data_IF_312233367330
#
_entry.id   IF_312233367330
#
_cell.length_a   1.000
_cell.length_b   1.000
_cell.length_c   1.000
_cell.angle_alpha   90.00
_cell.angle_beta   90.00
_cell.angle_gamma   90.00
#
_symmetry.space_group_name_H-M   'P 1'
#
loop_
_entity.id
_entity.type
_entity.pdbx_description
1 polymer ?
#
# COMPACT_ATOMS: atom_id res chain seq x y z
N UNK A 1 -38.23 21.49 -33.87
CA UNK A 1 -38.93 22.42 -33.32
C UNK A 1 -39.86 21.88 -32.08
N UNK A 2 -39.82 23.13 -31.30
CA UNK A 2 -40.61 23.49 -30.06
C UNK A 2 -41.31 22.50 -29.18
N UNK A 3 -40.93 22.51 -27.82
CA UNK A 3 -42.47 22.78 -27.25
C UNK A 3 -41.83 23.20 -25.50
N UNK A 4 -41.42 24.50 -25.41
CA UNK A 4 -40.80 25.11 -24.02
C UNK A 4 -42.27 24.99 -23.19
N UNK A 5 -42.83 25.68 -21.88
CA UNK A 5 -41.69 26.02 -20.93
C UNK A 5 -42.56 25.62 -19.50
N UNK A 6 -41.90 25.48 -18.39
CA UNK A 6 -42.83 26.47 -17.07
C UNK A 6 -42.09 26.24 -16.62
N UNK A 7 -41.21 27.30 -15.81
CA UNK A 7 -40.89 28.11 -14.27
C UNK A 7 -41.95 28.24 -13.59
N UNK A 8 -41.13 28.04 -12.36
CA UNK A 8 -42.07 28.77 -11.12
C UNK A 8 -41.16 28.92 -10.18
N UNK A 9 -40.91 30.27 -9.39
CA UNK A 9 -40.34 30.87 -8.27
C UNK A 9 -39.69 30.83 -6.88
N UNK A 10 -39.06 30.68 -6.23
CA UNK A 10 -39.54 30.84 -4.75
C UNK A 10 -39.95 31.65 -4.13
N UNK A 11 -40.30 30.87 -2.79
CA UNK A 11 -41.12 32.32 -1.74
C UNK A 11 -40.71 31.62 -0.47
N UNK A 12 -39.67 32.43 0.00
CA UNK A 12 -39.19 33.19 1.68
C UNK A 12 -41.00 32.68 2.80
N UNK A 13 -40.39 32.41 3.86
CA UNK A 13 -40.71 31.99 4.92
C UNK A 13 -39.95 32.28 6.08
N UNK A 14 -40.12 33.47 6.94
CA UNK A 14 -39.27 34.27 7.70
C UNK A 14 -39.20 33.90 9.06
N UNK A 15 -38.34 34.46 9.89
CA UNK A 15 -38.45 33.61 11.38
C UNK A 15 -39.53 34.11 12.05
N UNK A 16 -40.18 33.19 12.98
CA UNK A 16 -41.10 33.64 14.06
C UNK A 16 -40.69 33.00 15.96
N UNK A 17 -40.34 33.41 16.72
CA UNK A 17 -39.38 33.15 18.29
C UNK A 17 -40.66 32.22 18.93
N UNK A 18 -40.26 31.17 19.50
CA UNK A 18 -40.78 30.89 20.51
C UNK A 18 -39.54 30.73 21.79
N UNK A 19 -39.81 30.91 22.96
CA UNK A 19 -38.84 30.78 24.16
C UNK A 19 -39.01 29.63 25.21
N UNK A 20 -37.70 29.74 25.76
CA UNK A 20 -37.27 28.46 26.55
C UNK A 20 -38.40 27.64 27.54
N UNK A 21 -38.43 26.25 27.56
CA UNK A 21 -38.72 25.42 29.23
C UNK A 21 -38.02 23.98 29.13
N UNK A 22 -37.51 24.32 30.56
CA UNK A 22 -36.96 22.91 31.07
C UNK A 22 -36.49 21.58 30.75
N UNK A 23 -35.39 21.63 31.26
CA UNK A 23 -34.70 20.64 31.97
C UNK A 23 -35.16 19.14 31.13
N UNK A 24 -33.97 18.20 30.50
CA UNK A 24 -33.74 17.04 31.93
C UNK A 24 -32.24 16.96 31.63
N UNK A 25 -31.09 17.03 32.50
CA UNK A 25 -29.09 16.87 32.49
C UNK A 25 -29.76 15.60 33.06
N UNK A 26 -29.00 14.40 32.55
CA UNK A 26 -27.92 13.59 33.05
C UNK A 26 -26.60 13.17 32.69
N UNK A 27 -25.89 13.73 33.35
CA UNK A 27 -24.40 13.63 33.04
C UNK A 27 -23.97 12.20 32.67
N UNK A 28 -23.75 11.72 31.40
CA UNK A 28 -22.71 10.25 30.78
C UNK A 28 -21.47 10.71 31.32
N UNK A 29 -21.17 10.15 32.27
CA UNK A 29 -19.71 10.05 32.71
C UNK A 29 -18.72 8.59 31.65
N UNK A 30 -18.58 9.28 30.49
CA UNK A 30 -17.55 7.64 29.80
C UNK A 30 -16.74 8.53 29.10
N UNK A 31 -15.68 7.53 29.41
CA UNK A 31 -13.96 7.78 29.37
C UNK A 31 -13.83 8.05 27.46
N UNK A 32 -13.12 9.09 27.55
CA UNK A 32 -12.74 9.45 26.32
C UNK A 32 -11.02 9.29 25.92
N UNK A 33 -10.37 8.15 25.18
CA UNK A 33 -9.07 8.39 25.07
C UNK A 33 -8.22 9.50 25.28
N UNK A 34 -7.39 9.52 26.20
CA UNK A 34 -6.56 11.02 26.20
C UNK A 34 -5.62 11.30 24.97
N UNK A 35 -5.88 12.03 23.91
CA UNK A 35 -5.17 12.60 23.49
C UNK A 35 -4.32 13.20 24.06
N UNK A 36 -2.61 13.17 23.62
CA UNK A 36 -1.84 13.44 24.40
C UNK A 36 -1.13 14.68 23.34
N UNK A 37 -1.34 15.90 22.96
CA UNK A 37 -0.72 16.92 22.62
C UNK A 37 0.38 17.34 22.73
N UNK A 38 1.55 17.20 22.39
CA UNK A 38 2.50 17.65 23.25
C UNK A 38 3.25 19.13 22.56
N UNK A 39 2.68 20.11 23.10
CA UNK A 39 3.10 21.39 22.32
C UNK A 39 4.41 22.06 23.46
N UNK A 40 5.35 21.95 22.58
CA UNK A 40 6.59 23.10 23.65
C UNK A 40 6.75 23.81 22.58
N UNK A 41 6.46 25.30 23.12
CA UNK A 41 5.98 26.75 22.11
C UNK A 41 7.53 27.03 23.36
N UNK A 42 8.40 26.65 22.54
CA UNK A 42 9.87 27.68 22.85
C UNK A 42 10.49 28.02 21.71
N UNK A 43 10.67 29.57 21.99
CA UNK A 43 12.09 30.51 20.62
C UNK A 43 13.58 29.95 21.11
N UNK A 44 14.32 29.39 20.34
CA UNK A 44 15.26 28.69 19.82
C UNK A 44 15.88 30.08 19.97
N UNK A 45 16.92 29.47 20.82
CA UNK A 45 18.25 30.52 20.97
C UNK A 45 19.36 29.33 20.82
N UNK A 46 20.11 29.67 19.66
CA UNK A 46 21.23 28.49 19.61
C UNK A 46 22.32 28.46 21.10
N UNK A 47 22.47 27.18 21.84
CA UNK A 47 23.55 26.60 22.54
C UNK A 47 23.70 25.16 22.44
N UNK A 48 24.89 24.71 21.91
CA UNK A 48 25.56 23.44 21.65
C UNK A 48 25.47 23.04 23.15
N UNK A 49 24.67 22.20 23.39
CA UNK A 49 24.80 20.59 24.38
C UNK A 49 24.30 19.65 23.71
N UNK A 50 25.19 18.26 24.05
CA UNK A 50 25.01 17.08 23.68
C UNK A 50 23.55 16.64 24.43
N UNK A 51 22.86 16.45 24.02
CA UNK A 51 21.15 15.87 24.71
C UNK A 51 21.59 14.61 24.88
N UNK A 52 21.82 14.13 25.79
CA UNK A 52 21.50 12.57 26.01
C UNK A 52 19.99 12.34 26.23
N UNK A 53 19.90 11.13 25.47
CA UNK A 53 18.46 10.53 25.70
C UNK A 53 18.81 10.02 26.94
N UNK A 54 17.75 9.66 28.07
CA UNK A 54 17.62 9.17 29.43
C UNK A 54 17.30 7.88 29.13
N UNK A 55 18.77 6.91 29.82
CA UNK A 55 18.49 5.42 29.73
C UNK A 55 17.34 5.00 30.21
N UNK A 56 16.10 5.55 31.19
CA UNK A 56 14.97 5.39 31.50
C UNK A 56 13.45 5.66 30.42
N UNK A 57 13.76 6.60 29.20
CA UNK A 57 12.72 6.43 28.29
C UNK A 57 13.41 5.04 27.17
N UNK A 58 14.45 4.89 27.25
CA UNK A 58 15.19 3.75 26.28
C UNK A 58 14.57 2.51 26.75
N UNK A 59 14.66 2.55 28.08
CA UNK A 59 13.72 1.04 28.51
C UNK A 59 12.10 0.34 28.40
N UNK A 60 11.96 1.71 28.52
CA UNK A 60 10.70 1.95 28.91
C UNK A 60 10.13 1.86 27.21
N UNK A 61 10.27 2.15 25.99
CA UNK A 61 10.59 1.70 24.36
C UNK A 61 10.44 0.40 24.36
N UNK A 62 11.82 -0.20 24.47
CA UNK A 62 11.96 -1.94 24.48
C UNK A 62 11.15 -2.22 25.02
N UNK A 63 10.61 -2.10 26.11
CA UNK A 63 9.11 -2.80 26.74
C UNK A 63 8.25 -2.85 25.80
N UNK A 64 7.66 -1.91 25.38
CA UNK A 64 6.48 -1.49 24.52
C UNK A 64 6.74 -2.06 23.10
N UNK A 65 7.71 -2.93 22.69
CA UNK A 65 7.89 -3.40 21.36
C UNK A 65 7.70 -5.05 21.74
N UNK A 66 8.15 -5.44 23.08
CA UNK A 66 8.19 -6.71 23.20
C UNK A 66 6.82 -7.21 23.94
N UNK A 67 5.66 -6.17 23.63
CA UNK A 67 3.83 -6.18 24.25
C UNK A 67 2.82 -6.16 23.45
N UNK A 68 3.86 -5.60 22.09
CA UNK A 68 3.09 -5.54 20.58
C UNK A 68 2.28 -6.74 20.63
N UNK A 69 0.97 -7.03 20.10
CA UNK A 69 -0.14 -7.95 19.75
C UNK A 69 0.40 -8.76 19.17
N UNK A 70 0.09 -10.49 19.04
CA UNK A 70 0.53 -11.03 18.06
C UNK A 70 0.47 -10.72 16.11
N UNK A 71 -0.53 -10.01 16.08
CA UNK A 71 -0.67 -9.55 14.85
C UNK A 71 -0.86 -8.08 14.99
N UNK A 72 0.19 -7.72 14.35
CA UNK A 72 -0.01 -6.16 14.63
C UNK A 72 1.12 -5.59 13.13
N UNK A 73 0.17 -4.29 13.20
CA UNK A 73 0.51 -3.14 11.83
C UNK A 73 0.92 -2.18 11.79
N UNK A 74 1.73 -1.81 10.56
CA UNK A 74 2.30 -0.58 10.34
C UNK A 74 1.40 0.37 9.62
N UNK A 75 1.24 1.56 9.81
CA UNK A 75 0.14 2.43 8.32
C UNK A 75 0.46 3.94 9.00
N UNK A 76 0.46 4.56 7.51
CA UNK A 76 0.25 5.85 7.57
C UNK A 76 -0.37 6.49 7.47
N UNK A 77 -0.27 7.59 8.31
CA UNK A 77 -1.37 8.74 8.40
C UNK A 77 -1.79 9.67 7.57
N UNK A 78 -0.61 9.89 6.79
CA UNK A 78 -0.50 10.75 6.26
C UNK A 78 -0.56 10.86 4.17
N UNK A 79 0.18 11.43 3.52
CA UNK A 79 0.07 10.97 2.11
C UNK A 79 1.33 10.82 1.63
N UNK A 80 1.89 9.62 2.27
CA UNK A 80 2.84 9.06 1.85
C UNK A 80 4.74 9.59 3.06
N UNK A 81 5.44 8.80 2.72
CA UNK A 81 6.72 8.27 2.77
C UNK A 81 7.37 9.10 4.33
N UNK A 82 6.19 8.51 5.17
CA UNK A 82 5.91 9.11 6.44
C UNK A 82 7.70 8.19 7.61
N UNK A 83 8.07 7.46 6.87
CA UNK A 83 9.34 6.69 7.29
C UNK A 83 8.86 5.20 7.97
N UNK A 84 7.90 4.40 7.21
CA UNK A 84 7.39 3.34 7.65
C UNK A 84 8.21 2.33 7.88
N UNK A 85 8.85 1.90 6.03
CA UNK A 85 9.96 1.15 6.00
C UNK A 85 11.16 0.89 7.32
N UNK A 86 11.39 1.60 7.71
CA UNK A 86 12.72 2.07 8.91
C UNK A 86 12.10 1.16 10.30
N UNK A 87 10.46 2.12 10.68
CA UNK A 87 10.29 1.20 11.72
C UNK A 87 9.78 -0.15 11.54
N UNK A 88 9.27 -0.88 10.42
CA UNK A 88 8.94 -1.96 10.28
C UNK A 88 10.29 -2.42 10.40
N UNK A 89 11.28 -2.30 9.85
CA UNK A 89 13.10 -2.74 9.47
C UNK A 89 12.98 -3.44 10.82
N UNK A 90 13.10 -1.59 11.91
CA UNK A 90 13.59 -2.33 13.34
C UNK A 90 12.58 -3.10 14.14
N UNK A 91 11.05 -2.99 14.07
CA UNK A 91 10.02 -3.90 14.64
C UNK A 91 9.83 -6.09 14.26
N UNK A 92 10.80 -5.53 12.99
CA UNK A 92 10.93 -6.97 12.11
C UNK A 92 11.42 -8.39 13.43
N UNK A 93 12.57 -7.32 13.85
CA UNK A 93 13.75 -8.37 14.78
C UNK A 93 12.50 -8.79 16.20
N UNK A 94 11.71 -8.50 16.44
CA UNK A 94 9.80 -9.43 17.28
C UNK A 94 9.71 -9.99 16.44
N UNK A 95 9.48 -10.10 15.39
CA UNK A 95 8.04 -10.78 14.65
C UNK A 95 8.86 -11.86 13.35
N UNK A 96 8.13 -12.94 13.28
CA UNK A 96 8.75 -14.15 12.29
C UNK A 96 8.20 -13.75 11.37
N UNK A 97 6.90 -12.86 11.08
CA UNK A 97 6.94 -12.73 9.58
C UNK A 97 6.62 -11.58 9.36
N UNK A 98 6.66 -10.52 8.49
CA UNK A 98 6.46 -9.38 7.81
C UNK A 98 5.47 -9.52 6.18
N UNK A 99 4.63 -9.29 6.84
CA UNK A 99 3.63 -9.76 5.43
C UNK A 99 2.81 -8.02 5.09
N UNK A 100 3.35 -7.85 3.57
CA UNK A 100 2.45 -6.59 2.69
C UNK A 100 1.38 -7.16 2.40
N UNK A 101 0.48 -6.56 2.68
CA UNK A 101 -1.09 -6.57 1.98
C UNK A 101 -1.78 -5.73 0.84
N UNK A 102 -1.14 -4.68 0.44
CA UNK A 102 -1.61 -4.12 -0.55
C UNK A 102 -0.83 -3.47 -1.37
N UNK A 103 -1.38 -2.79 -2.58
CA UNK A 103 -0.44 -1.90 -3.57
C UNK A 103 0.52 -2.42 -4.01
N UNK A 104 1.51 -1.90 -4.55
CA UNK A 104 2.80 -2.64 -5.88
C UNK A 104 4.00 -2.13 -5.72
N UNK A 105 4.89 -2.12 -6.44
CA UNK A 105 6.38 -1.42 -6.51
C UNK A 105 6.19 0.00 -7.16
N UNK A 106 4.70 0.63 -6.47
CA UNK A 106 4.69 2.14 -6.14
C UNK A 106 5.18 2.63 -4.79
N UNK A 107 5.26 1.45 -3.57
CA UNK A 107 5.65 1.80 -2.22
C UNK A 107 7.49 1.87 -2.75
N UNK A 108 8.11 2.73 -1.76
CA UNK A 108 9.56 2.92 -2.01
C UNK A 108 9.56 2.83 0.10
N UNK A 109 10.39 1.96 0.32
CA UNK A 109 10.93 2.03 1.32
C UNK A 109 12.63 1.57 1.66
N UNK A 110 12.96 2.95 1.74
CA UNK A 110 14.62 3.34 2.30
C UNK A 110 14.90 2.96 3.83
N UNK A 111 15.91 1.59 3.47
CA UNK A 111 15.98 1.38 4.86
C UNK A 111 17.90 1.49 4.79
N UNK A 112 18.18 0.95 6.31
CA UNK A 112 19.60 1.28 6.45
C UNK A 112 20.38 0.14 6.95
N UNK A 113 20.79 -0.50 7.18
CA UNK A 113 21.60 -1.47 7.28
C UNK A 113 22.14 -0.97 8.62
N UNK A 114 23.17 -2.03 9.31
CA UNK A 114 23.79 -1.89 10.75
C UNK A 114 24.91 -0.94 10.71
N UNK A 115 25.64 -1.28 9.23
CA UNK A 115 26.57 -0.75 8.64
C UNK A 115 26.72 0.64 8.03
N UNK A 116 24.88 1.08 7.67
CA UNK A 116 25.15 2.12 6.90
C UNK A 116 24.59 2.08 5.56
N UNK A 117 24.89 0.65 5.47
CA UNK A 117 24.41 0.27 3.93
C UNK A 117 22.82 0.37 3.65
N UNK A 118 22.70 1.18 2.44
CA UNK A 118 21.29 2.03 2.09
C UNK A 118 20.73 0.54 0.88
N UNK A 119 19.49 0.10 1.52
CA UNK A 119 18.36 -0.27 0.50
C UNK A 119 17.30 0.81 0.47
N UNK A 120 17.26 -0.16 -0.70
CA UNK A 120 15.42 0.73 -1.59
C UNK A 120 14.48 -0.58 -2.05
N UNK A 121 13.96 -1.15 -1.42
CA UNK A 121 12.25 -1.85 -1.37
C UNK A 121 11.12 -1.32 -1.91
N UNK A 122 10.88 -1.98 -2.59
CA UNK A 122 9.79 -1.85 -3.18
C UNK A 122 8.28 -2.95 -3.49
N UNK A 123 9.15 -3.85 -3.68
CA UNK A 123 7.56 -5.01 -3.70
C UNK A 123 8.26 -6.41 -2.16
N UNK A 124 9.03 -5.95 -1.84
CA UNK A 124 9.76 -6.96 -1.17
C UNK A 124 8.99 -6.19 0.44
N UNK A 125 8.98 -7.28 1.26
CA UNK A 125 8.38 -6.15 2.75
C UNK A 125 10.11 -6.36 3.59
N UNK A 126 9.82 -4.47 3.73
CA UNK A 126 11.06 -3.99 4.94
C UNK A 126 11.86 -5.21 5.69
N UNK A 127 11.31 -5.78 6.17
CA UNK A 127 11.39 -7.15 7.09
C UNK A 127 12.61 -7.77 6.34
N UNK A 128 12.89 -7.88 4.98
CA UNK A 128 14.13 -8.87 4.62
C UNK A 128 15.62 -9.03 4.97
N UNK A 129 15.52 -7.81 5.46
CA UNK A 129 16.99 -7.38 5.95
C UNK A 129 17.65 -8.31 7.57
N UNK A 130 15.76 -8.68 8.06
CA UNK A 130 16.29 -9.65 9.21
C UNK A 130 16.13 -10.84 8.65
N UNK A 131 17.50 -11.93 9.29
CA UNK A 131 17.61 -13.41 8.82
C UNK A 131 16.55 -13.94 9.09
N UNK A 132 15.98 -13.72 10.13
CA UNK A 132 15.04 -15.02 10.53
C UNK A 132 13.82 -14.70 10.47
N UNK A 133 13.38 -13.67 9.73
CA UNK A 133 12.25 -12.91 9.75
C UNK A 133 11.32 -13.51 8.08
N UNK A 134 10.33 -14.25 7.91
CA UNK A 134 10.04 -14.38 6.60
C UNK A 134 9.27 -13.52 6.32
N UNK A 135 9.31 -13.23 4.39
CA UNK A 135 8.64 -11.98 3.91
C UNK A 135 7.59 -12.87 3.35
N UNK A 136 6.47 -11.88 2.98
CA UNK A 136 5.01 -12.58 2.34
C UNK A 136 4.22 -11.05 1.93
N UNK A 137 4.16 -11.92 0.24
CA UNK A 137 3.91 -10.34 -0.25
C UNK A 137 2.25 -10.83 -0.57
N UNK A 138 1.20 -10.77 0.19
CA UNK A 138 -0.57 -10.80 0.09
C UNK A 138 -1.16 -10.76 -1.23
N UNK A 139 -2.00 -11.25 -1.37
CA UNK A 139 -3.36 -11.24 -2.14
C UNK A 139 -3.99 -9.94 -2.66
N UNK A 140 -3.73 -9.36 -1.63
CA UNK A 140 -4.07 -7.69 -2.23
C UNK A 140 -3.07 -6.76 -3.08
N UNK A 141 -1.47 -7.85 -3.27
CA UNK A 141 -0.95 -6.89 -3.66
C UNK A 141 -1.00 -7.49 -5.18
N UNK A 142 -0.50 -5.81 -6.33
CA UNK A 142 -0.13 -6.47 -7.41
C UNK A 142 1.08 -6.01 -8.07
N UNK A 143 1.44 -7.83 -8.39
CA UNK A 143 2.69 -7.90 -8.75
C UNK A 143 3.26 -7.66 -9.85
N UNK A 144 4.50 -6.92 -10.35
CA UNK A 144 5.32 -6.34 -11.15
C UNK A 144 6.46 -7.90 -11.25
N UNK A 145 6.50 -8.57 -11.73
CA UNK A 145 7.22 -9.55 -11.93
C UNK A 145 9.23 -9.76 -12.34
N UNK A 146 8.95 -8.50 -13.44
CA UNK A 146 10.20 -8.26 -13.86
C UNK A 146 10.79 -7.29 -12.83
N UNK A 147 10.52 -6.01 -12.16
CA UNK A 147 10.62 -5.42 -11.01
C UNK A 147 10.76 -6.27 -9.79
N UNK A 148 10.16 -7.09 -9.62
CA UNK A 148 10.01 -8.40 -8.39
C UNK A 148 11.48 -8.66 -8.32
N UNK A 149 12.30 -9.56 -9.55
CA UNK A 149 13.17 -10.15 -9.44
C UNK A 149 14.53 -9.38 -9.92
N UNK A 150 13.92 -8.33 -10.26
CA UNK A 150 15.28 -6.67 -10.47
C UNK A 150 15.78 -6.75 -9.02
N UNK A 151 14.48 -6.44 -8.11
CA UNK A 151 14.90 -6.17 -6.67
C UNK A 151 15.36 -7.41 -6.09
N UNK A 152 15.06 -8.51 -5.93
CA UNK A 152 16.22 -9.99 -5.63
C UNK A 152 17.26 -9.67 -6.14
N UNK A 153 17.79 -9.61 -7.33
CA UNK A 153 18.60 -9.12 -7.74
C UNK A 153 19.60 -8.59 -7.14
N UNK A 154 19.07 -7.16 -6.64
CA UNK A 154 19.96 -6.09 -6.05
C UNK A 154 19.84 -6.74 -4.97
N UNK A 155 19.56 -7.03 -3.77
CA UNK A 155 19.64 -7.87 -2.74
C UNK A 155 20.54 -8.54 -2.43
N UNK A 156 20.63 -9.57 -3.38
CA UNK A 156 21.50 -11.00 -3.31
C UNK A 156 22.56 -10.56 -3.60
N UNK A 157 22.86 -9.87 -4.47
CA UNK A 157 24.21 -8.78 -5.36
C UNK A 157 24.69 -8.19 -3.89
N UNK A 158 23.93 -7.43 -2.91
CA UNK A 158 24.03 -6.79 -2.01
C UNK A 158 24.21 -7.61 -0.70
N UNK A 159 24.44 -8.94 -0.82
CA UNK A 159 24.72 -9.75 0.33
C UNK A 159 23.50 -10.48 1.20
N UNK A 160 22.18 -10.03 0.66
CA UNK A 160 20.90 -10.40 1.34
C UNK A 160 20.07 -11.42 0.73
N UNK A 161 20.38 -12.95 1.44
CA UNK A 161 19.78 -13.58 0.64
C UNK A 161 18.48 -13.79 0.95
N UNK A 162 18.07 -14.12 -0.29
CA UNK A 162 16.42 -13.77 -0.69
C UNK A 162 15.94 -15.61 -0.51
N UNK A 163 16.65 -16.57 -1.05
CA UNK A 163 16.13 -17.98 -0.85
C UNK A 163 15.11 -18.42 0.48
N UNK A 164 14.17 -18.82 -0.13
CA UNK A 164 13.13 -19.28 1.24
C UNK A 164 12.82 -18.37 2.23
N UNK A 165 13.19 -17.19 1.45
CA UNK A 165 12.43 -16.16 2.61
C UNK A 165 11.49 -15.55 1.92
N UNK A 166 11.05 -15.47 0.74
CA UNK A 166 9.76 -15.09 0.72
C UNK A 166 8.58 -15.32 -0.25
N UNK A 167 7.54 -15.10 0.35
CA UNK A 167 6.29 -15.93 -0.41
C UNK A 167 5.72 -15.12 -0.91
N UNK A 168 5.02 -15.45 -2.13
CA UNK A 168 4.40 -14.78 -2.68
C UNK A 168 2.79 -15.16 -3.18
N UNK A 169 2.12 -14.74 -3.12
CA UNK A 169 0.71 -15.07 -2.64
C UNK A 169 0.64 -15.63 -4.18
N UNK A 170 -0.12 -16.89 -4.53
CA UNK A 170 -0.85 -17.43 -5.64
C UNK A 170 -2.26 -16.45 -6.37
N UNK A 171 -2.82 -15.91 -5.19
CA UNK A 171 -3.79 -14.81 -5.39
C UNK A 171 -3.81 -13.89 -5.29
N UNK A 172 -2.42 -13.04 -5.54
CA UNK A 172 -1.73 -11.62 -6.25
C UNK A 172 -2.37 -11.61 -7.35
N UNK A 173 -2.40 -10.20 -7.85
CA UNK A 173 -2.76 -9.97 -9.46
C UNK A 173 -1.31 -9.34 -10.21
N UNK A 174 -1.46 -10.04 -10.93
CA UNK A 174 -0.04 -10.00 -12.14
C UNK A 174 -0.10 -8.49 -12.54
N UNK A 175 0.82 -7.76 -12.60
CA UNK A 175 1.33 -6.24 -13.59
C UNK A 175 2.19 -6.36 -14.44
N UNK A 176 1.24 -6.31 -15.30
CA UNK A 176 2.11 -6.77 -16.94
C UNK A 176 2.82 -4.87 -17.36
N UNK A 177 3.67 -5.09 -18.42
CA UNK A 177 4.88 -4.04 -19.03
C UNK A 177 3.25 -3.37 -19.63
N UNK A 178 2.50 -3.75 -20.13
CA UNK A 178 1.40 -3.34 -20.81
C UNK A 178 0.42 -1.73 -20.06
N UNK A 179 0.07 -2.79 -18.21
CA UNK A 179 0.00 -1.82 -17.53
C UNK A 179 0.12 -0.60 -17.01
N UNK A 180 1.67 -0.88 -17.66
CA UNK A 180 2.79 0.34 -16.94
C UNK A 180 2.49 1.80 -18.35
N UNK A 181 2.01 1.18 -19.33
CA UNK A 181 2.10 1.69 -20.58
C UNK A 181 0.43 2.48 -21.00
N UNK A 182 -0.23 1.89 -20.49
CA UNK A 182 -2.30 1.93 -19.93
C UNK A 182 -1.86 3.10 -18.87
N UNK A 183 -1.56 3.12 -17.87
CA UNK A 183 -1.23 4.12 -17.24
C UNK A 183 -0.63 5.44 -17.58
N UNK A 184 0.35 5.41 -18.57
CA UNK A 184 0.98 6.50 -19.01
C UNK A 184 0.24 7.18 -20.32
N UNK A 185 -0.33 6.42 -20.94
CA UNK A 185 -1.89 6.62 -22.22
C UNK A 185 -2.62 7.36 -21.09
N UNK A 186 -3.40 6.67 -20.12
CA UNK A 186 -3.97 7.16 -19.47
C UNK A 186 -3.99 8.97 -18.87
N UNK A 187 -2.70 9.26 -18.21
CA UNK A 187 -2.19 10.13 -17.89
C UNK A 187 -2.73 11.38 -18.67
N UNK A 188 -1.95 10.80 -19.93
CA UNK A 188 -1.77 11.72 -21.31
C UNK A 188 -2.93 12.34 -21.84
N UNK A 189 -3.87 11.50 -21.67
CA UNK A 189 -5.89 11.78 -22.34
C UNK A 189 -6.22 12.84 -20.99
N UNK A 190 -5.66 13.07 -20.08
CA UNK A 190 -6.17 13.86 -18.82
C UNK A 190 -5.57 15.15 -18.92
N UNK A 191 -4.29 15.90 -19.78
CA UNK A 191 -3.89 16.84 -20.34
C UNK A 191 -3.57 17.98 -18.85
N UNK A 192 -4.69 18.55 -18.56
CA UNK A 192 -4.87 19.49 -17.43
C UNK A 192 -4.84 18.95 -16.00
N UNK A 193 -5.85 17.94 -15.84
CA UNK A 193 -6.07 17.63 -15.10
C UNK A 193 -5.02 15.93 -14.26
N UNK A 194 -3.97 16.42 -14.75
CA UNK A 194 -2.98 14.78 -14.08
C UNK A 194 -2.90 14.57 -12.81
N UNK A 195 -3.40 13.01 -12.58
CA UNK A 195 -3.28 12.38 -11.01
C UNK A 195 -2.02 12.33 -10.43
N UNK A 196 -1.29 12.94 -11.55
CA UNK A 196 0.24 12.51 -11.21
C UNK A 196 0.62 10.87 -10.34
N UNK A 197 0.34 10.01 -11.55
CA UNK A 197 0.34 8.57 -10.78
C UNK A 197 2.10 8.36 -11.45
N UNK A 198 2.53 7.12 -10.78
CA UNK A 198 4.03 6.51 -10.93
C UNK A 198 4.01 6.21 -12.20
N UNK A 199 3.22 6.11 -12.85
CA UNK A 199 3.24 5.45 -14.33
C UNK A 199 3.78 4.15 -14.22
N UNK A 200 3.54 3.33 -12.90
CA UNK A 200 3.78 1.79 -12.67
C UNK A 200 2.83 0.84 -12.87
N UNK A 201 1.56 1.14 -13.49
CA UNK A 201 0.73 0.29 -13.79
C UNK A 201 -0.46 -0.29 -12.71
N UNK A 202 -0.20 0.56 -11.48
CA UNK A 202 -1.25 -0.14 -10.32
C UNK A 202 -2.32 -0.12 -10.58
N UNK A 203 -2.92 1.30 -11.20
CA UNK A 203 -4.34 1.92 -11.44
C UNK A 203 -4.83 0.95 -12.24
N UNK A 204 -4.48 0.49 -13.47
CA UNK A 204 -4.66 0.09 -15.10
C UNK A 204 -4.65 -1.49 -14.01
N UNK A 205 -3.83 -2.36 -13.25
CA UNK A 205 -3.85 -3.66 -12.97
C UNK A 205 -4.84 -3.78 -11.86
N UNK A 206 -5.58 -2.80 -10.67
CA UNK A 206 -6.68 -2.90 -10.36
C UNK A 206 -7.95 -2.81 -10.72
N UNK A 207 -7.88 -1.93 -11.99
CA UNK A 207 -8.69 -2.21 -13.09
C UNK A 207 -9.17 -3.44 -13.67
N UNK A 208 -8.46 -3.98 -13.43
CA UNK A 208 -8.17 -5.88 -14.89
C UNK A 208 -8.87 -6.64 -13.57
N UNK A 209 -8.10 -6.25 -12.15
CA UNK A 209 -8.82 -7.06 -10.84
C UNK A 209 -10.20 -7.43 -10.90
N UNK A 210 -10.70 -6.26 -10.82
CA UNK A 210 -12.11 -5.57 -10.28
C UNK A 210 -13.09 -5.94 -11.41
N UNK A 211 -12.97 -5.87 -13.00
CA UNK A 211 -13.55 -6.37 -14.61
C UNK A 211 -13.04 -7.38 -14.33
N UNK A 212 -12.24 -8.73 -13.40
CA UNK A 212 -12.37 -9.90 -13.22
C UNK A 212 -11.87 -10.47 -14.84
N UNK A 213 -11.05 -9.62 -15.28
CA UNK A 213 -10.47 -10.24 -16.73
C UNK A 213 -8.75 -10.32 -16.27
N UNK A 214 -7.93 -9.19 -15.05
CA UNK A 214 -6.56 -9.67 -14.97
C UNK A 214 -6.07 -11.12 -14.25
N UNK A 215 -5.26 -11.32 -14.45
CA UNK A 215 -4.15 -12.62 -14.46
C UNK A 215 -3.55 -12.56 -13.05
N UNK A 216 -3.86 -13.43 -12.23
CA UNK A 216 -3.05 -14.04 -11.23
C UNK A 216 -1.75 -14.73 -11.17
N UNK A 217 -1.26 -14.91 -10.04
CA UNK A 217 0.22 -15.17 -9.76
C UNK A 217 0.11 -16.83 -9.96
N UNK A 218 -0.96 -17.37 -9.68
CA UNK A 218 -1.05 -18.85 -9.56
C UNK A 218 -1.25 -19.14 -10.86
N UNK A 219 -2.19 -18.41 -12.07
CA UNK A 219 -2.61 -18.71 -13.11
C UNK A 219 -0.97 -19.05 -14.47
N UNK A 220 -0.20 -18.87 -13.67
CA UNK A 220 1.34 -18.95 -14.25
C UNK A 220 1.78 -20.46 -14.07
N UNK A 221 0.76 -21.07 -13.43
CA UNK A 221 1.04 -22.67 -13.14
C UNK A 221 0.19 -23.33 -14.64
N UNK A 222 -0.68 -22.92 -15.14
CA UNK A 222 -1.72 -22.69 -16.34
C UNK A 222 -1.23 -22.45 -17.20
N UNK A 223 0.29 -22.41 -18.15
CA UNK A 223 0.74 -21.88 -18.98
C UNK A 223 0.36 -22.36 -20.47
N UNK A 224 -0.80 -23.13 -20.71
CA UNK A 224 -1.42 -23.75 -21.64
C UNK A 224 -2.79 -22.32 -21.65
N UNK A 225 -3.20 -21.71 -20.42
CA UNK A 225 -4.51 -21.07 -20.91
C UNK A 225 -3.83 -19.49 -20.75
N UNK A 226 -2.64 -19.13 -20.50
CA UNK A 226 -1.54 -18.34 -20.70
C UNK A 226 -1.81 -17.30 -21.33
N UNK A 227 -1.63 -17.89 -22.57
CA UNK A 227 -1.80 -16.94 -24.05
C UNK A 227 -2.92 -16.17 -24.45
N UNK A 228 -4.56 -16.50 -24.39
CA UNK A 228 -5.59 -16.66 -24.43
C UNK A 228 -6.07 -15.57 -23.15
N UNK A 229 -5.76 -15.87 -22.17
CA UNK A 229 -6.25 -14.56 -20.78
C UNK A 229 -4.97 -12.95 -21.48
N UNK A 230 -3.82 -13.33 -21.67
CA UNK A 230 -2.83 -12.13 -22.35
C UNK A 230 -3.67 -11.52 -23.63
N UNK A 231 -4.10 -12.28 -24.59
CA UNK A 231 -5.02 -11.80 -26.08
C UNK A 231 -5.71 -10.64 -25.51
N UNK A 232 -6.37 -11.43 -24.58
CA UNK A 232 -7.89 -10.70 -24.04
C UNK A 232 -7.74 -9.34 -23.17
N UNK A 233 -6.69 -8.96 -22.83
CA UNK A 233 -6.20 -8.16 -21.43
C UNK A 233 -5.47 -7.58 -22.63
N UNK A 234 -4.55 -7.61 -23.75
CA UNK A 234 -4.24 -6.47 -24.77
C UNK A 234 -4.82 -6.31 -25.60
N UNK A 235 -6.06 -7.08 -25.71
CA UNK A 235 -6.99 -7.02 -27.11
C UNK A 235 -8.05 -5.68 -26.42
N UNK A 236 -8.15 -5.68 -25.01
CA UNK A 236 -8.93 -4.53 -24.62
C UNK A 236 -8.11 -3.46 -24.30
N UNK A 237 -7.18 -3.36 -24.28
CA UNK A 237 -6.01 -2.17 -24.27
C UNK A 237 -6.24 -1.45 -25.58
N UNK A 238 -5.94 -2.28 -26.58
CA UNK A 238 -5.86 -1.64 -28.15
C UNK A 238 -7.51 -1.77 -28.47
N UNK A 239 -7.81 -1.77 -27.76
CA UNK A 239 -9.42 -1.49 -28.38
C UNK A 239 -10.16 0.08 -27.65
N UNK A 240 -9.56 0.20 -26.71
CA UNK A 240 -9.40 1.43 -26.00
C UNK A 240 -8.63 2.69 -25.97
N UNK A 241 -7.30 2.44 -26.38
CA UNK A 241 -5.97 3.33 -26.82
C UNK A 241 -5.37 3.39 -27.75
N UNK A 242 -5.59 4.26 -28.90
CA UNK A 242 -5.52 3.90 -30.26
C UNK A 242 -3.93 4.01 -30.65
N UNK A 243 -3.38 4.68 -29.69
CA UNK A 243 -1.89 4.35 -29.53
C UNK A 243 -1.04 3.43 -28.55
N UNK A 244 -1.88 2.46 -28.45
CA UNK A 244 -1.28 1.18 -27.84
C UNK A 244 -1.18 0.45 -29.11
N UNK A 245 -0.31 0.14 -29.15
CA UNK A 245 0.35 -0.88 -30.30
C UNK A 245 0.26 -2.45 -29.74
N UNK A 246 -0.82 -3.34 -30.33
CA UNK A 246 -0.71 -4.48 -30.07
C UNK A 246 -0.85 -5.17 -31.98
N UNK A 247 0.34 -6.40 -31.37
CA UNK A 247 0.35 -7.19 -32.58
C UNK A 247 0.44 -8.53 -31.96
N UNK A 248 0.11 -9.71 -33.29
CA UNK A 248 0.39 -11.31 -32.74
C UNK A 248 1.87 -11.74 -31.92
N UNK A 249 3.03 -10.64 -32.57
CA UNK A 249 3.86 -10.84 -32.24
C UNK A 249 4.81 -10.73 -30.82
N UNK A 250 3.66 -9.25 -30.09
CA UNK A 250 3.54 -9.10 -29.22
C UNK A 250 3.23 -9.48 -28.15
N UNK A 251 2.01 -10.48 -28.46
CA UNK A 251 1.52 -11.19 -27.40
C UNK A 251 2.27 -13.19 -27.12
N UNK A 252 3.14 -13.07 -28.42
CA UNK A 252 4.57 -13.84 -28.25
C UNK A 252 4.98 -13.91 -27.69
N UNK A 253 5.73 -12.95 -28.27
CA UNK A 253 7.25 -12.49 -26.99
C UNK A 253 6.27 -12.21 -25.41
N UNK A 254 5.62 -11.57 -24.74
CA UNK A 254 5.06 -11.54 -23.74
C UNK A 254 4.66 -13.21 -22.90
N UNK A 255 3.90 -13.67 -23.75
CA UNK A 255 3.55 -15.14 -23.38
C UNK A 255 5.28 -16.08 -22.98
N UNK A 256 5.99 -15.88 -23.95
CA UNK A 256 7.52 -16.49 -23.87
C UNK A 256 8.12 -16.28 -22.61
N UNK A 257 8.20 -14.77 -22.15
CA UNK A 257 8.48 -14.13 -21.22
C UNK A 257 8.14 -14.18 -19.98
N UNK A 258 6.70 -14.47 -19.58
CA UNK A 258 6.09 -14.99 -18.52
C UNK A 258 6.54 -16.53 -18.23
N UNK A 259 6.71 -17.45 -19.25
CA UNK A 259 6.72 -19.26 -19.02
C UNK A 259 8.01 -19.08 -17.98
N UNK A 260 9.16 -18.17 -19.46
CA UNK A 260 10.53 -18.11 -18.32
C UNK A 260 10.49 -17.44 -16.52
N UNK A 261 9.57 -16.38 -16.41
CA UNK A 261 9.63 -15.79 -14.82
C UNK A 261 8.87 -17.45 -14.45
N UNK A 262 7.85 -17.53 -14.96
CA UNK A 262 6.99 -18.96 -14.05
C UNK A 262 7.95 -19.75 -13.57
N UNK A 263 8.77 -20.05 -14.23
CA UNK A 263 9.60 -21.47 -13.63
C UNK A 263 10.84 -20.86 -12.50
N UNK A 264 10.87 -19.19 -12.67
CA UNK A 264 11.99 -18.83 -11.96
C UNK A 264 11.11 -18.26 -10.39
N UNK A 265 9.42 -17.90 -10.55
CA UNK A 265 8.67 -17.52 -9.54
C UNK A 265 8.13 -18.67 -8.71
N UNK A 266 8.06 -20.01 -9.55
CA UNK A 266 7.44 -21.08 -8.78
C UNK A 266 7.75 -21.30 -7.36
N UNK A 267 9.14 -21.35 -6.71
CA UNK A 267 9.30 -21.52 -5.66
C UNK A 267 8.89 -20.69 -4.41
N UNK A 268 8.30 -19.14 -5.26
CA UNK A 268 7.89 -17.94 -4.08
C UNK A 268 6.66 -18.99 -4.25
N UNK A 269 6.11 -19.13 -4.97
CA UNK A 269 4.13 -19.20 -4.79
C UNK A 269 3.59 -19.77 -3.81
N UNK A 270 2.81 -19.53 -3.06
CA UNK A 270 2.46 -20.49 -2.06
C UNK A 270 0.90 -19.39 -1.70
N UNK A 271 -0.12 -20.53 -0.94
CA UNK A 271 -1.48 -20.07 -0.21
C UNK A 271 -1.23 -19.64 0.55
N UNK A 272 -0.65 -17.30 0.65
CA UNK A 272 -0.81 -17.00 1.64
C UNK A 272 -1.73 -16.42 2.57
N UNK A 273 -2.96 -17.04 2.43
CA UNK A 273 -4.23 -17.14 2.80
C UNK A 273 -4.07 -18.19 4.30
N UNK A 274 -4.10 -19.84 3.84
CA UNK A 274 -3.51 -20.53 4.50
C UNK A 274 -2.37 -20.83 5.08
N UNK A 275 -1.06 -20.07 4.90
CA UNK A 275 -0.13 -20.53 5.69
C UNK A 275 0.09 -18.94 6.72
N UNK A 276 -0.88 -17.84 6.33
CA UNK A 276 -1.22 -16.70 7.62
C UNK A 276 -1.55 -16.71 8.36
N UNK A 277 -3.09 -17.68 8.06
CA UNK A 277 -3.74 -18.40 9.21
C UNK A 277 -3.53 -19.57 9.87
N UNK A 278 -2.11 -20.44 8.99
CA UNK A 278 -1.97 -21.23 10.08
C UNK A 278 -0.90 -21.34 10.91
N UNK A 279 -0.22 -19.78 10.63
CA UNK A 279 0.53 -19.02 11.71
C UNK A 279 -0.06 -18.28 12.63
N UNK A 280 -0.80 -17.31 12.77
CA UNK A 280 -1.69 -17.33 13.57
C UNK A 280 -2.27 -18.12 14.20
N UNK A 281 -2.94 -19.35 14.04
CA UNK A 281 -2.69 -20.57 14.90
C UNK A 281 -1.79 -20.99 15.66
N UNK A 282 -0.87 -21.22 15.14
CA UNK A 282 0.70 -21.60 15.84
C UNK A 282 1.41 -20.73 16.31
N UNK A 283 0.67 -18.91 16.72
CA UNK A 283 1.09 -18.38 17.54
C UNK A 283 2.01 -17.47 17.03
N UNK A 284 2.59 -17.69 15.91
CA UNK A 284 3.38 -16.99 15.22
C UNK A 284 3.31 -15.40 15.41
N UNK A 285 4.11 -14.67 15.49
CA UNK A 285 4.22 -13.19 15.57
C UNK A 285 4.13 -12.92 14.08
N UNK A 286 3.27 -11.89 13.82
CA UNK A 286 3.01 -11.50 12.10
C UNK A 286 3.27 -9.56 12.42
N UNK A 287 4.17 -9.26 11.48
CA UNK A 287 3.90 -7.72 11.48
C UNK A 287 3.59 -7.27 9.83
N UNK A 288 2.25 -6.28 10.00
CA UNK A 288 1.91 -5.52 8.84
C UNK A 288 2.18 -5.04 8.38
N UNK A 289 2.72 -4.36 6.85
CA UNK A 289 3.27 -3.51 6.59
C UNK A 289 2.65 -2.65 5.70
N UNK A 290 1.88 -1.83 5.77
CA UNK A 290 1.42 -0.83 5.16
C UNK A 290 2.16 -0.03 4.02
N UNK A 291 1.21 0.04 2.37
CA UNK A 291 2.30 0.61 1.30
C UNK A 291 2.01 1.70 1.50
N UNK A 292 1.21 2.61 1.38
CA UNK A 292 0.92 3.96 1.27
C UNK A 292 0.23 4.40 2.50
N UNK A 293 -0.52 5.50 2.61
CA UNK A 293 -1.08 5.64 4.03
C UNK A 293 -2.57 6.28 3.69
N UNK A 294 -2.71 6.39 4.47
CA UNK A 294 -4.54 6.17 4.40
C UNK A 294 -5.29 7.70 4.02
N UNK A 295 -4.32 9.03 3.75
CA UNK A 295 -5.07 9.78 2.85
C UNK A 295 -4.75 9.74 1.49
N UNK A 296 -4.20 8.63 1.15
CA UNK A 296 -4.03 8.36 -0.37
C UNK A 296 -5.06 6.91 -0.33
N UNK A 297 -5.96 6.53 0.68
CA UNK A 297 -6.86 5.54 0.43
C UNK A 297 -8.05 6.33 -0.77
N UNK A 298 -8.27 5.16 -1.57
CA UNK A 298 -8.95 4.62 -2.48
C UNK A 298 -10.47 5.59 -2.47
N UNK A 299 -10.93 4.85 -1.18
CA UNK A 299 -12.28 5.30 -0.56
C UNK A 299 -12.30 6.32 0.67
N UNK A 300 -11.18 6.64 1.34
CA UNK A 300 -11.23 7.40 2.43
C UNK A 300 -10.16 9.01 2.28
N UNK A 301 -9.37 8.50 1.41
CA UNK A 301 -8.52 9.65 0.90
C UNK A 301 -8.89 10.65 0.44
N UNK A 302 -8.26 11.58 -0.59
CA UNK A 302 -8.79 13.02 -1.12
C UNK A 302 -8.69 12.63 -2.80
N UNK A 303 -10.13 12.01 -2.92
CA UNK A 303 -10.37 11.28 -4.31
C UNK A 303 -10.64 12.40 -5.36
N UNK A 304 -9.74 12.90 -6.70
CA UNK A 304 -9.35 11.35 -7.21
C UNK A 304 -7.70 11.27 -7.18
N UNK A 305 -7.44 12.23 -6.13
CA UNK A 305 -5.91 12.12 -5.84
C UNK A 305 -5.14 11.05 -4.89
N UNK A 306 -5.25 9.91 -4.87
CA UNK A 306 -5.41 8.70 -4.57
C UNK A 306 -5.07 7.28 -4.92
N UNK A 307 -4.28 6.54 -4.54
CA UNK A 307 -3.97 5.38 -4.98
C UNK A 307 -5.11 4.52 -5.42
N UNK A 308 -4.75 3.23 -6.06
CA UNK A 308 -6.16 2.23 -6.16
C UNK A 308 -6.33 1.15 -5.45
N UNK A 309 -5.70 1.19 -4.49
CA UNK A 309 -5.31 0.18 -3.44
C UNK A 309 -6.23 1.04 -1.67
N UNK A 310 -6.34 -0.09 -0.89
CA UNK A 310 -6.24 0.56 0.40
C UNK A 310 -5.53 0.45 1.70
N UNK A 311 -4.89 1.35 1.68
CA UNK A 311 -3.68 1.48 2.75
C UNK A 311 -4.35 1.95 3.96
N UNK A 312 -5.41 1.73 4.02
CA UNK A 312 -6.37 1.51 6.01
C UNK A 312 -6.15 0.09 6.33
N UNK A 313 -6.52 0.30 7.68
CA UNK A 313 -6.59 -1.14 8.15
C UNK A 313 -7.38 -2.11 7.83
N UNK A 314 -8.70 -2.13 6.81
CA UNK A 314 -9.24 -2.68 6.32
C UNK A 314 -8.61 -3.61 4.90
N UNK A 315 -7.18 -2.64 4.57
CA UNK A 315 -6.89 -3.40 3.53
C UNK A 315 -6.05 -4.76 4.34
N UNK A 316 -5.47 -4.67 5.46
CA UNK A 316 -4.95 -5.77 6.19
C UNK A 316 -5.94 -6.67 5.79
N UNK A 317 -6.79 -7.22 6.35
CA UNK A 317 -8.19 -8.22 6.12
C UNK A 317 -8.27 -8.44 4.20
N UNK A 318 -8.20 -7.52 3.37
CA UNK A 318 -8.51 -8.11 2.42
C UNK A 318 -7.74 -8.14 1.25
N UNK A 319 -6.17 -7.73 2.09
CA UNK A 319 -5.07 -8.36 1.09
C UNK A 319 -4.28 -8.74 2.02
N UNK A 320 -4.83 -10.18 3.14
CA UNK A 320 -3.92 -11.39 3.55
C UNK A 320 -4.97 -12.44 4.20
N UNK A 321 -5.95 -12.43 4.15
CA UNK A 321 -7.03 -12.81 3.93
C UNK A 321 -7.10 -13.41 5.86
N UNK A 322 -7.39 -12.21 6.79
CA UNK A 322 -7.20 -12.17 7.95
C UNK A 322 -8.65 -11.99 8.44
N UNK A 323 -9.19 -12.16 9.57
CA UNK A 323 -10.21 -12.14 9.75
C UNK A 323 -10.19 -10.81 10.97
N UNK A 324 -10.93 -9.78 11.17
CA UNK A 324 -10.77 -8.42 11.41
C UNK A 324 -10.81 -8.46 13.07
N UNK A 325 -11.14 -9.73 13.73
CA UNK A 325 -11.08 -9.39 15.05
C UNK A 325 -9.73 -10.25 15.62
N UNK A 326 -8.77 -10.77 14.77
CA UNK A 326 -6.99 -11.01 14.63
C UNK A 326 -6.32 -10.07 14.61
N UNK A 327 -6.62 -9.02 14.14
CA UNK A 327 -5.79 -7.81 13.99
C UNK A 327 -5.37 -7.09 15.39
N UNK A 328 -4.60 -6.83 15.71
CA UNK A 328 -4.65 -6.27 17.11
C UNK A 328 -3.41 -4.85 17.08
N UNK A 329 -2.95 -4.46 17.85
CA UNK A 329 -2.09 -3.18 17.69
C UNK A 329 -1.73 -2.92 16.03
N UNK A 330 -2.12 -1.52 15.99
CA UNK A 330 -2.00 -0.88 14.55
C UNK A 330 -1.11 0.48 15.50
N UNK A 331 0.00 0.89 14.37
CA UNK A 331 0.82 1.94 14.81
C UNK A 331 0.46 2.39 13.59
N UNK A 332 0.13 4.22 13.75
CA UNK A 332 0.35 4.80 12.89
C UNK A 332 1.11 6.00 13.07
N UNK A 333 1.97 5.59 11.84
CA UNK A 333 3.09 6.36 11.21
C UNK A 333 2.90 7.92 10.98
N UNK A 334 3.76 9.01 11.80
CA UNK A 334 3.55 10.18 11.30
C UNK A 334 4.66 11.17 11.51
N UNK A 335 4.72 11.73 10.54
CA UNK A 335 5.96 12.50 10.33
C UNK A 335 5.40 13.83 10.46
N UNK A 336 7.11 14.56 11.16
CA UNK A 336 6.74 15.70 12.25
C UNK A 336 6.49 16.92 11.18
N UNK A 337 6.61 16.91 10.04
CA UNK A 337 6.17 17.90 8.54
C UNK A 337 4.74 17.04 7.76
N UNK A 338 4.20 17.45 7.49
CA UNK A 338 2.84 17.25 6.07
C UNK A 338 3.55 16.95 4.71
N UNK A 339 4.12 15.94 4.17
CA UNK A 339 4.68 16.37 2.65
C UNK A 339 3.70 15.38 1.80
N UNK A 340 3.34 16.32 0.92
CA UNK A 340 2.16 16.11 0.02
C UNK A 340 3.03 15.96 -1.53
N UNK A 341 3.19 14.60 -1.66
CA UNK A 341 4.41 14.17 -2.61
C UNK A 341 3.20 14.50 -3.59
N UNK A 342 3.39 15.61 -4.51
CA UNK A 342 2.95 15.15 -5.97
C UNK A 342 3.95 16.04 -6.64
N UNK A 343 4.13 15.46 -8.11
CA UNK A 343 4.93 16.27 -8.94
C UNK A 343 3.36 17.86 -9.46
N UNK A 344 3.95 18.28 -8.62
CA UNK A 344 3.33 19.87 -9.35
C UNK A 344 4.06 20.44 -9.43
N UNK A 345 4.17 20.70 -11.33
CA UNK A 345 4.73 21.85 -11.42
C UNK A 345 3.70 23.13 -10.99
N UNK A 346 4.22 23.49 -9.64
CA UNK A 346 2.65 24.56 -9.83
C UNK A 346 3.68 25.92 -9.90
N UNK A 347 3.39 26.29 -10.87
CA UNK A 347 3.72 27.80 -11.62
C UNK A 347 2.71 28.54 -10.75
N UNK A 348 2.73 28.83 -9.48
CA UNK A 348 1.71 30.27 -9.02
C UNK A 348 2.61 31.14 -9.55
N UNK A 349 1.37 31.90 -10.67
CA UNK A 349 1.58 33.00 -10.98
C UNK A 349 0.73 34.15 -9.81
#
# INVERSE_FOLDING_TARGET
MNISSLAFEPTLFSAANLSPSSACRRPFYGRYPTLFVCSSAKTVAAVGSSVSVPESGRKDGLKRIGELSQVSGVLGCQWGDEGKGKLVDILAQHFEIVARCQGGANAGHTIYNAEGKKFALHLIPSGILNEDTLCVIGNGVVVHVPGFFEEIDRLEASGVSCKGRILVSDRAHLLFDFHQEVDGLREAELAKSFIGTTRRGIGPCYSSKVIRNGIRVGDLRHLDTLPQKLDLLLSDAAARFKDFNYTPEVLEEEVEKYKRYAERLEPFITDTVYFINEAISANKKILVEGGQATMLDIDFGTYPFVTSSSPSAGGICTGLGIAPKVVGDLIGVVSFFILFFFFFNFNFL
#
